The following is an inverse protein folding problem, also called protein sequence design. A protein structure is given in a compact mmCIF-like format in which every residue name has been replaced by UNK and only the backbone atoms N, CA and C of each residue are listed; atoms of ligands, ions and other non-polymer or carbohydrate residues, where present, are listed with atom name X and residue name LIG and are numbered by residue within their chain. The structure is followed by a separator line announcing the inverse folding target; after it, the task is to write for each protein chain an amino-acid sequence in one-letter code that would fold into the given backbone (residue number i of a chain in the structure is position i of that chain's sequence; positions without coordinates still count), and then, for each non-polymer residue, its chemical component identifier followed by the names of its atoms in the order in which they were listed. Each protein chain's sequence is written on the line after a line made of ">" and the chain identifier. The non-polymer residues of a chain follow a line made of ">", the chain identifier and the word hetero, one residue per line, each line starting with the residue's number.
data_IF_353890815356
#
_entry.id   IF_353890815356
#
_cell.length_a   1.000
_cell.length_b   1.000
_cell.length_c   1.000
_cell.angle_alpha   90.00
_cell.angle_beta   90.00
_cell.angle_gamma   90.00
#
_symmetry.space_group_name_H-M   'P 1'
#
loop_
_entity.id
_entity.type
_entity.pdbx_description
1 polymer ?
#
# COMPACT_ATOMS: atom_id res chain seq x y z
N UNK A 1 -0.65 -41.54 -6.34
CA UNK A 1 -0.31 -40.49 -5.42
C UNK A 1 -0.91 -39.35 -5.56
N UNK A 2 -1.00 -38.23 -4.64
CA UNK A 2 -1.81 -37.11 -4.46
C UNK A 2 -1.05 -36.14 -4.46
N UNK A 3 -1.18 -34.92 -5.62
CA UNK A 3 -1.02 -33.98 -5.33
C UNK A 3 -2.32 -33.35 -5.12
N UNK A 4 -3.18 -32.85 -4.42
CA UNK A 4 -4.05 -31.89 -4.30
C UNK A 4 -4.22 -30.99 -5.33
N UNK A 5 -5.26 -30.33 -5.91
CA UNK A 5 -5.84 -28.95 -5.48
C UNK A 5 -5.02 -27.74 -5.22
N UNK A 6 -4.95 -27.13 -6.42
CA UNK A 6 -4.13 -25.97 -6.72
C UNK A 6 -5.79 -25.60 -7.72
N UNK A 7 -7.21 -25.46 -6.97
CA UNK A 7 -8.13 -25.15 -7.38
C UNK A 7 -7.83 -23.48 -8.14
N UNK A 8 -7.30 -23.69 -9.50
CA UNK A 8 -7.32 -22.95 -10.37
C UNK A 8 -8.63 -22.45 -10.65
N UNK A 9 -9.45 -21.92 -10.11
CA UNK A 9 -10.83 -21.50 -9.79
C UNK A 9 -10.95 -20.38 -9.46
N UNK A 10 -10.47 -18.93 -10.41
CA UNK A 10 -11.18 -17.43 -10.52
C UNK A 10 -10.87 -16.87 -9.21
N UNK A 11 -9.80 -16.92 -8.41
CA UNK A 11 -9.43 -15.71 -7.27
C UNK A 11 -9.84 -14.64 -8.40
N UNK A 12 -11.40 -13.51 -7.53
CA UNK A 12 -11.47 -12.61 -8.57
C UNK A 12 -10.78 -11.21 -7.63
N UNK A 13 -10.17 -10.38 -8.28
CA UNK A 13 -9.74 -8.87 -7.95
C UNK A 13 -10.54 -8.05 -7.65
N UNK A 14 -11.06 -7.93 -6.50
CA UNK A 14 -12.17 -7.00 -5.51
C UNK A 14 -11.60 -5.76 -6.40
N UNK A 15 -12.58 -4.30 -6.63
CA UNK A 15 -12.51 -2.80 -6.68
C UNK A 15 -12.72 -2.33 -5.31
N UNK A 16 -12.02 -1.65 -4.68
CA UNK A 16 -12.55 -1.19 -3.17
C UNK A 16 -12.29 -0.04 -3.30
N UNK A 17 -13.45 1.45 -2.78
CA UNK A 17 -13.47 2.14 -2.24
C UNK A 17 -13.30 2.43 -1.19
N UNK A 18 -11.86 3.27 -0.43
CA UNK A 18 -11.13 3.36 0.95
C UNK A 18 -12.07 4.53 1.22
N UNK A 19 -12.27 4.32 2.50
CA UNK A 19 -13.04 5.19 3.47
C UNK A 19 -11.76 5.48 4.61
N UNK A 20 -12.38 6.67 5.58
CA UNK A 20 -11.49 6.27 6.87
C UNK A 20 -12.18 5.80 7.92
N UNK A 21 -11.45 4.22 7.73
CA UNK A 21 -11.70 3.30 8.76
C UNK A 21 -12.54 2.13 8.32
N UNK A 22 -13.39 2.12 6.87
CA UNK A 22 -13.59 1.52 6.21
C UNK A 22 -13.75 1.53 4.55
N UNK A 23 -13.86 0.25 4.30
CA UNK A 23 -13.96 0.35 2.58
C UNK A 23 -15.06 -0.52 2.14
N UNK A 24 -15.98 0.18 0.67
CA UNK A 24 -16.81 -0.39 0.14
C UNK A 24 -16.39 -0.94 -0.94
N UNK A 25 -16.70 -1.96 -1.41
CA UNK A 25 -16.75 -2.81 -2.62
C UNK A 25 -17.48 -2.37 -3.93
N UNK A 26 -16.55 -1.84 -4.80
CA UNK A 26 -17.51 -1.27 -5.44
C UNK A 26 -17.81 -2.52 -6.98
N UNK A 27 -16.66 -3.36 -7.20
CA UNK A 27 -16.69 -4.81 -7.69
C UNK A 27 -16.44 -5.95 -6.64
N UNK A 28 -17.15 -6.76 -6.80
CA UNK A 28 -16.74 -7.83 -5.48
C UNK A 28 -15.43 -8.98 -6.38
N UNK A 29 -15.09 -9.59 -5.32
CA UNK A 29 -13.78 -10.39 -5.30
C UNK A 29 -13.07 -10.54 -4.21
N UNK A 30 -12.29 -11.38 -4.39
CA UNK A 30 -11.42 -12.26 -3.14
C UNK A 30 -10.26 -11.27 -2.35
N UNK A 31 -9.86 -10.65 -3.68
CA UNK A 31 -8.87 -9.84 -2.92
C UNK A 31 -8.52 -8.90 -3.76
N UNK A 32 -7.63 -8.04 -3.09
CA UNK A 32 -7.39 -6.64 -3.92
C UNK A 32 -5.64 -6.60 -4.03
N UNK A 33 -5.14 -5.84 -5.00
CA UNK A 33 -3.58 -5.75 -5.16
C UNK A 33 -2.94 -4.54 -4.98
N UNK A 34 -1.47 -4.95 -4.25
CA UNK A 34 -0.95 -3.72 -3.53
C UNK A 34 -0.50 -3.21 -4.85
N UNK A 35 -0.89 -1.79 -4.48
CA UNK A 35 -0.24 -1.10 -5.60
C UNK A 35 1.27 -0.35 -5.71
N UNK A 36 1.92 -0.98 -4.38
CA UNK A 36 3.75 -0.73 -4.67
C UNK A 36 4.22 -2.19 -5.46
N UNK A 37 3.74 -3.26 -5.02
CA UNK A 37 4.35 -4.58 -5.19
C UNK A 37 3.61 -5.75 -5.93
N UNK A 38 2.19 -5.07 -6.50
CA UNK A 38 1.50 -6.00 -7.19
C UNK A 38 0.86 -6.95 -6.69
N UNK A 39 1.29 -7.66 -5.04
CA UNK A 39 1.01 -8.54 -4.48
C UNK A 39 -0.32 -8.42 -4.47
N UNK A 40 -0.67 -10.38 -4.23
CA UNK A 40 -2.55 -10.04 -4.04
C UNK A 40 -2.42 -9.98 -2.35
N UNK A 41 -3.43 -8.93 -1.74
CA UNK A 41 -3.41 -9.03 -0.55
C UNK A 41 -5.64 -9.56 -0.19
N UNK A 42 -6.12 -10.77 0.28
CA UNK A 42 -7.35 -11.13 0.69
C UNK A 42 -7.82 -10.33 1.48
N UNK A 43 -8.79 -9.84 1.06
CA UNK A 43 -10.26 -9.07 1.58
C UNK A 43 -10.01 -8.84 3.16
N UNK A 44 -9.80 -10.07 3.49
CA UNK A 44 -9.68 -11.14 5.00
C UNK A 44 -8.35 -9.97 5.84
N UNK A 45 -7.56 -10.33 4.97
CA UNK A 45 -6.38 -9.48 5.40
C UNK A 45 -5.80 -8.05 4.72
N UNK A 46 -6.63 -7.32 4.46
CA UNK A 46 -6.59 -6.01 3.91
C UNK A 46 -6.74 -4.93 5.08
N UNK A 47 -5.94 -4.66 5.87
CA UNK A 47 -5.53 -3.76 7.70
C UNK A 47 -5.24 -2.31 6.87
N UNK A 48 -4.09 -2.18 5.47
CA UNK A 48 -3.80 -1.16 5.01
C UNK A 48 -3.86 -0.33 4.11
N UNK A 49 -4.35 0.77 3.81
CA UNK A 49 -4.97 1.79 2.73
C UNK A 49 -4.92 3.01 2.99
N UNK A 50 -4.59 4.01 1.69
CA UNK A 50 -4.61 4.99 1.87
C UNK A 50 -5.74 5.27 1.09
N UNK A 51 -6.76 6.29 1.62
CA UNK A 51 -7.86 6.88 1.39
C UNK A 51 -7.55 8.32 0.18
N UNK A 52 -6.31 8.65 0.57
CA UNK A 52 -6.35 9.83 -0.71
C UNK A 52 -5.86 9.40 -1.42
N UNK A 53 -5.13 7.98 -1.71
CA UNK A 53 -4.53 7.80 -3.07
C UNK A 53 -5.51 6.50 -3.62
N UNK A 54 -6.87 6.05 -2.80
CA UNK A 54 -7.31 4.48 -2.98
C UNK A 54 -6.35 4.01 -3.14
N UNK A 55 -5.23 3.57 -3.05
CA UNK A 55 -4.33 2.49 -3.04
C UNK A 55 -4.16 1.48 -1.63
N UNK A 56 -3.65 0.41 -1.96
CA UNK A 56 -4.11 -0.76 -0.55
C UNK A 56 -2.35 -1.18 -1.05
N UNK A 57 -2.38 -1.72 0.64
CA UNK A 57 -0.91 -2.02 1.02
C UNK A 57 -0.69 -3.64 1.85
N UNK A 58 0.04 -3.94 0.89
CA UNK A 58 0.32 -5.49 1.92
C UNK A 58 0.61 -5.95 3.15
N UNK A 59 1.55 -4.35 3.77
CA UNK A 59 2.06 -4.35 5.00
C UNK A 59 1.87 -2.96 5.75
N UNK A 60 2.33 -2.71 6.87
CA UNK A 60 2.63 -1.30 6.99
C UNK A 60 3.78 -0.77 6.56
N UNK A 61 4.95 -1.03 6.54
CA UNK A 61 6.42 -0.82 6.00
C UNK A 61 6.03 -0.81 4.67
N UNK A 62 5.13 -1.04 3.64
CA UNK A 62 4.84 -0.56 2.28
C UNK A 62 3.83 0.48 2.20
N UNK A 63 2.90 0.89 3.17
CA UNK A 63 2.00 2.07 3.20
C UNK A 63 3.07 3.35 3.92
N UNK A 64 3.87 3.04 5.02
CA UNK A 64 4.92 4.03 5.07
C UNK A 64 5.95 4.45 4.30
N UNK A 65 6.17 3.49 3.39
CA UNK A 65 7.62 3.27 2.46
C UNK A 65 6.53 4.59 1.18
N UNK A 66 5.52 4.15 0.94
CA UNK A 66 4.55 4.85 0.03
C UNK A 66 4.19 6.55 0.29
N UNK A 67 4.21 6.04 1.72
CA UNK A 67 3.67 7.45 2.24
C UNK A 67 5.02 8.66 2.09
N UNK A 68 6.34 7.93 2.77
CA UNK A 68 7.45 8.75 2.31
C UNK A 68 7.81 9.01 0.86
N UNK A 69 7.49 8.35 0.23
CA UNK A 69 7.50 8.70 -1.62
C UNK A 69 6.55 9.71 -1.90
N UNK A 70 5.51 9.95 -1.33
CA UNK A 70 3.97 10.92 -1.63
C UNK A 70 4.44 12.30 -0.96
N UNK A 71 4.31 12.28 0.01
CA UNK A 71 4.95 13.31 0.78
C UNK A 71 6.33 14.04 0.12
N UNK A 72 7.14 13.53 -0.61
CA UNK A 72 8.19 13.83 -0.85
C UNK A 72 9.00 14.34 0.35
N UNK A 73 10.49 13.46 0.25
CA UNK A 73 11.60 14.18 0.91
C UNK A 73 11.16 15.53 1.12
N UNK A 74 11.48 16.75 2.88
CA UNK A 74 11.37 17.62 2.35
C UNK A 74 13.07 17.50 2.08
N UNK A 75 13.46 17.83 1.20
CA UNK A 75 15.32 17.97 0.57
C UNK A 75 15.57 18.29 1.70
N UNK A 76 16.65 17.26 2.33
CA UNK A 76 17.64 17.05 3.00
C UNK A 76 19.08 18.14 2.42
N UNK A 77 18.46 18.90 2.34
CA UNK A 77 19.05 19.96 1.27
C UNK A 77 19.32 21.47 2.37
N UNK A 78 18.37 21.68 3.34
CA UNK A 78 19.25 22.57 4.02
C UNK A 78 20.28 21.49 5.15
N UNK A 79 21.01 21.94 4.48
CA UNK A 79 22.79 21.60 5.30
C UNK A 79 22.56 22.17 6.23
N UNK A 80 22.47 22.21 7.57
CA UNK A 80 22.99 23.52 8.19
C UNK A 80 24.23 24.14 7.67
N UNK A 81 23.70 25.52 7.40
CA UNK A 81 25.04 26.38 7.10
C UNK A 81 25.88 25.69 7.53
N UNK A 82 26.95 25.50 7.34
CA UNK A 82 28.90 25.82 7.96
C UNK A 82 28.48 27.12 8.89
N UNK A 83 28.34 27.07 10.24
CA UNK A 83 28.88 28.12 11.04
C UNK A 83 30.26 28.55 11.07
N UNK A 84 30.81 29.26 9.79
CA UNK A 84 31.99 29.59 10.02
C UNK A 84 32.65 31.19 9.33
N UNK A 85 32.41 32.18 10.40
CA UNK A 85 32.89 33.16 10.32
C UNK A 85 33.03 33.46 11.77
N UNK A 86 34.43 32.88 12.36
CA UNK A 86 35.71 33.63 12.57
C UNK A 86 35.80 35.05 13.20
N UNK A 87 35.64 35.25 14.88
CA UNK A 87 36.86 36.27 15.41
C UNK A 87 36.52 36.07 16.86
#
# INVERSE_FOLDING_TARGET
>A
MNRYEKSFGLTKEARLRYDDGEYHVVIPGDFVRCAVTGKQIPLSELRYWSVEHQEAYASAAISFRRYLELIGHPRASESPEPYGDED
#
